data_IF_813278767154
#
_entry.id   IF_813278767154
#
_cell.length_a   1.000
_cell.length_b   1.000
_cell.length_c   1.000
_cell.angle_alpha   90.00
_cell.angle_beta   90.00
_cell.angle_gamma   90.00
#
_symmetry.space_group_name_H-M   'P 1'
#
loop_
_entity.id
_entity.type
_entity.pdbx_description
1 polymer ?
#
# COMPACT_ATOMS: atom_id res chain seq x y z
N UNK A 1 17.51 16.02 26.55
CA UNK A 1 16.10 16.55 25.30
C UNK A 1 16.03 16.05 23.79
N UNK A 2 16.54 17.07 23.37
CA UNK A 2 16.87 17.12 21.82
C UNK A 2 17.11 16.15 20.81
N UNK A 3 18.33 15.28 21.44
CA UNK A 3 19.22 14.06 20.79
C UNK A 3 18.19 13.03 20.59
N UNK A 4 17.06 12.55 21.65
CA UNK A 4 15.84 11.85 22.06
C UNK A 4 14.54 11.98 21.00
N UNK A 5 14.25 13.39 20.72
CA UNK A 5 13.76 13.69 19.65
C UNK A 5 14.03 13.48 18.37
N UNK A 6 15.12 13.69 18.22
CA UNK A 6 15.92 13.83 16.73
C UNK A 6 16.00 12.26 16.11
N UNK A 7 15.98 11.55 17.26
CA UNK A 7 16.32 9.59 17.29
C UNK A 7 14.77 9.45 16.94
N UNK A 8 13.81 9.88 17.52
CA UNK A 8 12.25 9.49 17.00
C UNK A 8 11.78 9.90 15.90
N UNK A 9 11.99 11.36 15.39
CA UNK A 9 11.87 11.92 13.82
C UNK A 9 12.57 11.23 13.11
N UNK A 10 13.64 10.82 13.02
CA UNK A 10 14.11 9.95 12.09
C UNK A 10 13.91 8.14 11.65
N UNK A 11 13.54 7.77 12.44
CA UNK A 11 12.70 6.39 12.80
C UNK A 11 11.64 6.57 12.20
N UNK A 12 10.55 7.79 12.32
CA UNK A 12 9.30 7.63 12.04
C UNK A 12 9.38 8.26 10.80
N UNK A 13 10.55 9.40 9.74
CA UNK A 13 10.62 9.39 8.05
C UNK A 13 11.17 7.46 7.91
N UNK A 14 12.14 7.11 8.45
CA UNK A 14 12.24 5.52 7.87
C UNK A 14 11.02 4.99 7.63
N UNK A 15 10.25 4.96 8.50
CA UNK A 15 9.12 4.17 8.30
C UNK A 15 8.14 4.53 7.38
N UNK A 16 7.91 5.43 7.08
CA UNK A 16 6.97 6.36 6.53
C UNK A 16 7.52 6.17 5.07
N UNK A 17 8.81 5.96 4.67
CA UNK A 17 10.00 5.95 3.68
C UNK A 17 9.49 4.16 3.00
N UNK A 18 9.37 3.44 4.18
CA UNK A 18 9.18 1.95 4.21
C UNK A 18 7.61 2.09 3.32
N UNK A 19 6.49 2.58 4.12
CA UNK A 19 5.75 2.39 3.76
C UNK A 19 5.49 2.83 2.26
N UNK A 20 5.78 3.85 1.97
CA UNK A 20 5.92 4.85 0.64
C UNK A 20 6.24 3.44 -0.71
N UNK A 21 7.50 2.93 -0.14
CA UNK A 21 7.64 1.67 -1.22
C UNK A 21 6.80 0.57 -1.15
N UNK A 22 6.40 -0.01 0.04
CA UNK A 22 5.13 -0.98 0.13
C UNK A 22 3.86 -0.47 -0.87
N UNK A 23 3.82 1.23 -0.34
CA UNK A 23 2.09 1.55 -1.56
C UNK A 23 2.82 1.32 -3.23
N UNK A 24 3.77 1.65 -3.33
CA UNK A 24 4.41 1.78 -4.93
C UNK A 24 4.02 0.49 -5.35
N UNK A 25 4.66 -0.56 -4.53
CA UNK A 25 4.43 -1.82 -5.02
C UNK A 25 2.83 -2.75 -4.76
N UNK A 26 1.86 -2.42 -4.33
CA UNK A 26 0.96 -2.53 -4.38
C UNK A 26 -0.23 -2.30 -5.23
N UNK A 27 0.44 -0.90 -5.87
CA UNK A 27 -0.32 -0.53 -6.84
C UNK A 27 0.32 -0.81 -7.93
N UNK A 28 1.48 -1.26 -8.49
CA UNK A 28 2.04 -2.33 -9.40
C UNK A 28 1.79 -3.60 -9.49
N UNK A 29 1.17 -4.15 -8.20
CA UNK A 29 0.51 -5.05 -8.38
C UNK A 29 -1.23 -5.27 -8.86
N UNK A 30 -1.71 -4.11 -8.55
CA UNK A 30 -3.07 -4.25 -8.65
C UNK A 30 -2.78 -3.35 -10.18
N UNK A 31 -2.45 -3.03 -10.76
CA UNK A 31 -2.54 -2.55 -11.96
C UNK A 31 -1.82 -3.28 -13.08
N UNK A 32 -1.19 -4.55 -12.60
CA UNK A 32 -0.95 -5.83 -12.93
C UNK A 32 -1.57 -6.73 -13.50
N UNK A 33 -2.76 -6.89 -12.25
CA UNK A 33 -3.91 -7.81 -12.18
C UNK A 33 -4.98 -7.71 -13.07
N UNK A 34 -5.35 -5.86 -13.09
CA UNK A 34 -6.32 -5.06 -13.62
C UNK A 34 -6.02 -5.38 -15.16
N UNK A 35 -4.54 -5.32 -15.45
CA UNK A 35 -3.92 -5.17 -17.15
C UNK A 35 -3.83 -6.61 -17.65
N UNK A 36 -3.68 -7.75 -16.87
CA UNK A 36 -4.00 -9.44 -17.01
C UNK A 36 -5.59 -9.50 -17.39
N UNK A 37 -6.35 -8.88 -16.61
CA UNK A 37 -7.72 -9.31 -16.22
C UNK A 37 -8.19 -8.78 -17.46
N UNK A 38 -7.71 -7.34 -18.41
CA UNK A 38 -8.50 -6.81 -19.40
C UNK A 38 -7.91 -7.72 -20.59
N UNK A 39 -6.51 -8.35 -20.60
CA UNK A 39 -6.34 -9.05 -21.71
C UNK A 39 -7.06 -10.58 -21.82
N UNK A 40 -7.61 -11.37 -20.87
CA UNK A 40 -7.41 -12.48 -20.29
C UNK A 40 -9.07 -12.38 -20.60
N UNK A 41 -10.36 -11.22 -20.19
CA UNK A 41 -11.68 -11.64 -20.12
C UNK A 41 -12.54 -12.47 -20.52
N UNK A 42 -12.17 -12.67 -22.00
CA UNK A 42 -12.93 -13.64 -23.30
C UNK A 42 -12.66 -14.91 -23.24
N UNK A 43 -11.18 -15.29 -22.60
CA UNK A 43 -10.25 -16.77 -22.76
C UNK A 43 -10.34 -17.27 -21.40
N UNK A 44 -10.76 -16.58 -20.23
CA UNK A 44 -10.46 -17.14 -18.86
C UNK A 44 -11.89 -17.63 -18.23
N UNK A 45 -11.37 -18.78 -17.38
CA UNK A 45 -12.71 -19.29 -16.71
C UNK A 45 -12.94 -18.50 -15.91
N UNK A 46 -14.44 -18.30 -15.35
CA UNK A 46 -15.32 -17.99 -14.11
C UNK A 46 -14.68 -17.56 -13.26
N UNK A 47 -14.16 -18.63 -12.82
CA UNK A 47 -13.06 -18.89 -10.96
C UNK A 47 -11.81 -17.82 -11.69
N UNK A 48 -11.13 -17.71 -12.37
CA UNK A 48 -10.02 -17.00 -12.62
C UNK A 48 -9.77 -15.78 -12.27
N UNK A 49 -11.46 -15.17 -13.23
CA UNK A 49 -12.17 -13.90 -13.28
C UNK A 49 -12.32 -13.60 -11.74
N UNK A 50 -13.11 -13.83 -10.79
CA UNK A 50 -13.27 -14.31 -9.36
C UNK A 50 -12.27 -13.83 -8.77
N UNK A 51 -11.49 -14.49 -8.56
CA UNK A 51 -9.98 -14.84 -7.76
C UNK A 51 -9.24 -12.61 -7.99
N UNK A 52 -9.22 -12.85 -9.17
CA UNK A 52 -8.85 -11.25 -9.99
C UNK A 52 -9.59 -10.09 -9.21
N UNK A 53 -11.04 -10.02 -9.13
CA UNK A 53 -11.77 -9.56 -8.39
C UNK A 53 -11.19 -9.42 -6.97
N UNK A 54 -11.26 -10.23 -6.26
CA UNK A 54 -11.21 -10.51 -5.13
C UNK A 54 -9.31 -10.42 -4.90
N UNK A 55 -8.78 -10.52 -5.44
CA UNK A 55 -6.97 -10.17 -5.40
C UNK A 55 -7.62 -8.38 -5.17
N UNK A 56 -7.81 -7.93 -6.11
CA UNK A 56 -7.75 -6.18 -6.38
C UNK A 56 -8.56 -5.74 -5.19
N UNK A 57 -9.59 -6.32 -4.52
CA UNK A 57 -10.43 -5.94 -3.44
C UNK A 57 -9.60 -5.87 -2.25
N UNK A 58 -8.56 -7.23 -2.38
CA UNK A 58 -7.76 -7.54 -1.05
C UNK A 58 -6.55 -6.48 -1.24
N UNK A 59 -5.77 -6.21 -2.12
CA UNK A 59 -4.95 -5.23 -2.64
C UNK A 59 -5.56 -3.85 -2.37
N UNK A 60 -6.40 -3.15 -2.79
CA UNK A 60 -7.28 -2.00 -2.28
C UNK A 60 -7.17 -1.70 -0.72
N UNK A 61 -7.97 -2.61 -0.50
CA UNK A 61 -8.31 -2.80 1.39
C UNK A 61 -6.73 -2.76 1.93
N UNK A 62 -5.81 -3.61 1.56
CA UNK A 62 -4.00 -3.25 2.11
C UNK A 62 -3.69 -2.06 1.83
N UNK A 63 -4.00 -1.38 0.69
CA UNK A 63 -3.24 0.24 -0.08
C UNK A 63 -4.06 1.13 1.09
N UNK A 64 -5.80 0.73 1.57
CA UNK A 64 -6.24 1.57 2.15
C UNK A 64 -5.52 1.67 3.65
N UNK A 65 -5.11 0.71 4.44
CA UNK A 65 -4.68 0.53 5.71
C UNK A 65 -3.05 0.88 5.63
N UNK A 66 -2.18 0.63 4.72
CA UNK A 66 -0.95 0.85 4.55
C UNK A 66 -0.75 2.88 4.59
N UNK A 67 -1.79 3.31 3.86
CA UNK A 67 -2.00 4.53 3.94
C UNK A 67 -2.63 5.53 5.19
N UNK A 68 -3.67 5.02 5.69
CA UNK A 68 -3.80 5.19 7.13
C UNK A 68 -2.83 5.25 8.03
N UNK A 69 -1.81 4.05 8.09
CA UNK A 69 -0.88 4.05 9.00
C UNK A 69 0.21 4.73 8.45
N UNK A 70 0.28 4.98 7.37
CA UNK A 70 1.42 6.64 6.87
C UNK A 70 0.71 8.06 7.54
N UNK A 71 -0.41 8.24 7.44
CA UNK A 71 -1.17 9.39 7.54
C UNK A 71 -0.99 9.61 9.41
N UNK A 72 -1.14 8.48 9.41
CA UNK A 72 -1.12 8.17 11.25
C UNK A 72 0.54 8.84 12.30
N UNK A 73 1.44 8.09 11.02
CA UNK A 73 2.79 8.57 11.51
C UNK A 73 3.09 9.86 11.30
N UNK A 74 2.42 10.40 10.12
CA UNK A 74 2.67 11.98 9.97
C UNK A 74 1.71 12.94 10.96
N UNK A 75 1.04 12.22 11.26
CA UNK A 75 0.33 13.05 12.75
C UNK A 75 0.92 13.12 13.64
N UNK A 76 1.90 11.84 13.64
CA UNK A 76 2.66 11.70 15.03
C UNK A 76 3.64 12.66 15.11
N UNK A 77 4.49 13.02 13.73
CA UNK A 77 5.26 14.02 13.36
C UNK A 77 5.37 15.27 13.33
N UNK A 78 3.88 16.20 13.19
CA UNK A 78 3.14 16.82 13.52
C UNK A 78 2.93 17.62 15.41
N UNK A 79 3.17 16.69 15.81
CA UNK A 79 2.40 16.56 17.26
C UNK A 79 4.24 16.93 18.14
N UNK A 80 5.30 16.30 17.34
CA UNK A 80 6.10 15.77 17.96
C UNK A 80 7.26 17.21 18.22
#
# INVERSE_FOLDING_TARGET
>A
MMIRQMAKLDKIKEEIGWLKVIFSILIAIDLSLVGWLAQNYIKAALFLMICCVLGVFIVTSVIIWVNRTAYQKIDELEEL
#
